data_IF_942394896429
#
_entry.id   IF_942394896429
#
_cell.length_a   1.000
_cell.length_b   1.000
_cell.length_c   1.000
_cell.angle_alpha   90.00
_cell.angle_beta   90.00
_cell.angle_gamma   90.00
#
_symmetry.space_group_name_H-M   'P 1'
#
loop_
_entity.id
_entity.type
_entity.pdbx_description
1 polymer ?
#
# COMPACT_ATOMS: atom_id res chain seq x y z
N UNK A 1 -7.64 29.63 12.01
CA UNK A 1 -6.89 28.36 12.31
C UNK A 1 -5.40 27.68 11.84
N UNK A 2 -5.09 26.96 12.50
CA UNK A 2 -3.49 26.08 12.57
C UNK A 2 -3.22 25.61 11.22
N UNK A 3 -2.98 25.91 10.35
CA UNK A 3 -2.51 24.58 9.14
C UNK A 3 -2.00 23.07 10.17
N UNK A 4 -2.59 22.14 9.88
CA UNK A 4 -1.80 20.88 10.80
C UNK A 4 -0.36 20.76 10.29
N UNK A 5 0.19 20.61 11.30
CA UNK A 5 1.39 20.56 11.18
C UNK A 5 1.63 19.01 10.71
N UNK A 6 2.20 18.92 9.37
CA UNK A 6 1.91 17.59 8.69
C UNK A 6 4.13 17.78 8.70
N UNK A 7 4.15 16.04 8.80
CA UNK A 7 5.62 15.79 9.32
C UNK A 7 6.37 14.84 8.14
N UNK A 8 5.27 14.32 7.65
CA UNK A 8 6.10 13.45 6.00
C UNK A 8 6.27 15.04 4.82
N UNK A 9 7.62 14.80 4.14
CA UNK A 9 8.01 15.34 2.92
C UNK A 9 7.53 14.98 1.92
N UNK A 10 8.03 13.59 1.74
CA UNK A 10 7.97 12.90 0.58
C UNK A 10 7.58 11.36 0.52
N UNK A 11 6.97 10.57 -0.49
CA UNK A 11 6.79 8.94 -0.55
C UNK A 11 7.93 8.81 -1.42
N UNK A 12 8.88 7.40 -0.64
CA UNK A 12 9.54 6.77 -1.88
C UNK A 12 9.19 5.32 -2.10
N UNK A 13 8.73 5.20 -3.42
CA UNK A 13 7.30 4.32 -3.96
C UNK A 13 8.22 3.66 -4.82
N UNK A 14 7.47 2.49 -4.70
CA UNK A 14 8.39 1.35 -5.73
C UNK A 14 7.46 2.36 -7.28
N UNK A 15 8.43 2.23 -8.23
CA UNK A 15 7.74 2.59 -9.60
C UNK A 15 7.07 1.52 -10.14
N UNK A 16 7.29 0.27 -9.92
CA UNK A 16 6.42 -1.21 -10.78
C UNK A 16 5.01 -0.78 -10.57
N UNK A 17 4.74 0.10 -8.79
CA UNK A 17 3.71 0.23 -8.87
C UNK A 17 2.61 1.58 -8.68
N UNK A 18 3.83 2.67 -8.16
CA UNK A 18 3.01 3.95 -8.60
C UNK A 18 2.34 4.40 -9.93
N UNK A 19 3.83 3.89 -10.79
CA UNK A 19 3.37 4.62 -12.34
C UNK A 19 2.68 3.01 -13.37
N UNK A 20 2.20 2.41 -12.63
CA UNK A 20 1.30 1.02 -13.06
C UNK A 20 0.24 1.60 -14.05
N UNK A 21 0.36 1.54 -15.38
CA UNK A 21 -0.67 2.24 -16.05
C UNK A 21 -2.33 1.45 -15.73
N UNK A 22 -3.11 2.12 -15.59
CA UNK A 22 -4.33 0.95 -14.93
C UNK A 22 -5.05 0.79 -13.49
N UNK A 23 -3.66 0.38 -13.14
CA UNK A 23 -3.98 0.13 -11.75
C UNK A 23 -4.62 1.12 -10.99
N UNK A 24 -3.98 2.67 -10.93
CA UNK A 24 -5.14 3.51 -10.16
C UNK A 24 -5.78 4.01 -11.08
N UNK A 25 -7.08 4.49 -11.23
CA UNK A 25 -7.82 5.28 -12.72
C UNK A 25 -9.10 5.96 -11.86
N UNK A 26 -8.92 6.88 -12.69
CA UNK A 26 -10.59 7.91 -12.63
C UNK A 26 -11.71 7.03 -12.85
N UNK A 27 -12.49 7.17 -11.49
CA UNK A 27 -13.86 6.10 -11.45
C UNK A 27 -15.09 6.63 -11.27
N UNK A 28 -15.83 6.38 -11.93
CA UNK A 28 -17.71 6.86 -12.08
C UNK A 28 -18.03 6.57 -11.07
N UNK A 29 -19.42 6.35 -10.45
CA UNK A 29 -20.04 5.82 -9.71
C UNK A 29 -20.63 4.77 -9.99
N UNK A 30 -20.47 3.60 -9.53
CA UNK A 30 -20.74 2.87 -9.93
C UNK A 30 -20.19 1.23 -10.36
N UNK A 31 -18.67 2.19 -10.72
CA UNK A 31 -17.86 1.57 -10.51
C UNK A 31 -17.44 0.54 -10.40
N UNK A 32 -17.07 0.68 -9.28
CA UNK A 32 -16.51 -0.36 -8.09
C UNK A 32 -17.28 -1.78 -7.88
N UNK A 33 -18.39 -1.50 -8.39
CA UNK A 33 -19.83 -2.58 -8.27
C UNK A 33 -19.54 -3.44 -9.70
N UNK A 34 -19.14 -2.47 -10.78
CA UNK A 34 -19.31 -3.21 -12.26
C UNK A 34 -17.95 -3.59 -12.84
N UNK A 35 -16.73 -3.27 -12.77
CA UNK A 35 -15.75 -3.53 -12.94
C UNK A 35 -14.87 -4.17 -11.85
N UNK A 36 -13.52 -4.93 -12.74
CA UNK A 36 -12.85 -5.31 -12.04
C UNK A 36 -11.26 -5.08 -12.16
N UNK A 37 -10.61 -5.19 -11.06
CA UNK A 37 -9.38 -4.80 -11.53
C UNK A 37 -8.52 -6.42 -11.94
N UNK A 38 -7.88 -5.98 -13.24
CA UNK A 38 -7.10 -6.92 -14.22
C UNK A 38 -6.27 -6.39 -15.04
N UNK A 39 -4.65 -5.94 -14.39
CA UNK A 39 -4.27 -5.33 -15.31
C UNK A 39 -2.67 -6.28 -15.24
N UNK A 40 -1.67 -6.23 -16.68
CA UNK A 40 -0.58 -6.62 -16.54
C UNK A 40 -0.07 -5.66 -17.84
N UNK A 41 1.31 -5.48 -17.42
CA UNK A 41 2.01 -4.46 -17.76
C UNK A 41 3.27 -5.50 -17.72
N UNK A 42 4.32 -4.96 -19.04
CA UNK A 42 6.11 -4.95 -18.71
C UNK A 42 6.17 -3.57 -18.18
N UNK A 43 7.39 -3.81 -16.87
CA UNK A 43 7.78 -2.83 -15.93
C UNK A 43 9.65 -3.24 -16.88
N UNK A 44 10.25 -2.31 -16.98
CA UNK A 44 11.95 -2.68 -17.59
C UNK A 44 11.58 -3.09 -18.38
N UNK A 45 13.16 -4.64 -18.72
CA UNK A 45 13.03 -5.04 -20.13
C UNK A 45 12.27 -6.34 -19.91
N UNK A 46 12.88 -7.20 -18.94
CA UNK A 46 12.06 -8.05 -18.78
C UNK A 46 11.19 -8.70 -17.44
N UNK A 47 10.35 -7.93 -16.91
CA UNK A 47 9.67 -7.77 -16.03
C UNK A 47 8.75 -7.66 -15.98
N UNK A 48 7.15 -8.70 -15.66
CA UNK A 48 5.96 -8.41 -15.95
C UNK A 48 5.36 -8.34 -14.44
N UNK A 49 4.31 -7.63 -14.44
CA UNK A 49 3.48 -6.54 -13.30
C UNK A 49 2.21 -6.98 -13.61
N UNK A 50 1.35 -8.24 -12.86
CA UNK A 50 -0.25 -8.52 -13.09
C UNK A 50 -0.17 -7.93 -11.72
N UNK A 51 -1.80 -7.01 -11.39
CA UNK A 51 -2.63 -6.64 -10.62
C UNK A 51 -3.98 -7.37 -10.77
N UNK A 52 -4.12 -8.09 -9.91
CA UNK A 52 -5.54 -8.79 -9.79
C UNK A 52 -6.17 -8.04 -8.12
N UNK A 53 -7.59 -7.37 -8.61
CA UNK A 53 -8.74 -7.39 -7.95
C UNK A 53 -10.30 -7.12 -7.83
N UNK A 54 -11.09 -7.44 -6.66
CA UNK A 54 -12.48 -7.56 -6.93
C UNK A 54 -13.15 -6.51 -7.52
N UNK A 55 -12.14 -5.01 -7.23
CA UNK A 55 -12.62 -3.81 -7.67
C UNK A 55 -11.46 -2.71 -8.05
N UNK A 56 -11.42 -2.13 -8.53
CA UNK A 56 -10.74 -1.05 -9.44
C UNK A 56 -10.57 -0.30 -8.28
N UNK A 57 -9.27 0.51 -8.46
CA UNK A 57 -8.60 1.45 -7.17
C UNK A 57 -8.60 2.70 -8.10
N UNK A 58 -8.71 3.57 -7.18
CA UNK A 58 -9.21 5.17 -7.53
C UNK A 58 -8.02 5.93 -7.35
N UNK A 59 -8.03 7.28 -7.79
CA UNK A 59 -7.57 8.38 -7.30
C UNK A 59 -7.51 8.28 -5.37
N UNK A 60 -8.32 8.23 -4.89
CA UNK A 60 -8.57 8.23 -3.47
C UNK A 60 -7.54 6.68 -2.88
N UNK A 61 -8.04 5.98 -3.41
CA UNK A 61 -6.89 4.53 -3.06
C UNK A 61 -5.32 4.79 -2.85
N UNK A 62 -5.13 5.41 -4.40
CA UNK A 62 -3.64 5.82 -4.79
C UNK A 62 -3.13 7.09 -3.19
N UNK A 63 -4.07 8.07 -3.24
CA UNK A 63 -3.53 8.55 -2.20
C UNK A 63 -3.53 8.24 -0.43
N UNK A 64 -4.33 7.39 -0.39
CA UNK A 64 -4.24 6.54 1.13
C UNK A 64 -2.76 5.86 0.93
N UNK A 65 -2.58 5.05 -0.18
CA UNK A 65 -1.05 4.23 -0.44
C UNK A 65 0.16 4.88 -0.27
N UNK A 66 -0.20 6.10 -0.61
CA UNK A 66 0.62 6.84 -0.64
C UNK A 66 1.12 7.27 0.92
N UNK A 67 0.17 8.01 1.38
CA UNK A 67 0.20 8.27 3.02
C UNK A 67 0.82 7.01 3.92
N UNK A 68 0.28 5.90 3.46
CA UNK A 68 1.07 5.03 4.22
C UNK A 68 2.53 4.46 3.63
N UNK A 69 2.59 4.76 2.39
CA UNK A 69 4.54 4.47 1.97
C UNK A 69 5.18 5.26 2.49
N UNK A 70 4.64 6.47 2.75
CA UNK A 70 5.35 8.02 3.12
C UNK A 70 6.11 8.13 4.83
N UNK A 71 4.66 7.27 5.76
CA UNK A 71 4.95 6.93 6.72
C UNK A 71 5.83 5.89 7.36
N UNK A 72 5.97 4.86 5.97
CA UNK A 72 7.02 3.52 6.26
C UNK A 72 8.50 4.35 6.68
N UNK A 73 8.60 4.98 5.93
CA UNK A 73 9.97 5.91 6.16
C UNK A 73 10.59 5.98 7.33
N UNK A 74 9.84 6.91 8.37
CA UNK A 74 10.58 7.31 9.40
C UNK A 74 9.60 6.45 10.05
N UNK A 75 8.32 5.37 10.18
CA UNK A 75 8.22 4.27 11.43
C UNK A 75 7.95 3.36 10.67
N UNK A 76 8.85 2.81 9.66
CA UNK A 76 8.87 1.56 9.58
C UNK A 76 9.43 0.63 10.33
N UNK A 77 8.79 -0.65 10.32
CA UNK A 77 9.24 -1.89 11.32
C UNK A 77 9.29 -2.97 10.34
N UNK A 78 10.31 -3.57 10.49
CA UNK A 78 10.81 -4.88 9.53
C UNK A 78 9.42 -6.04 9.46
N UNK A 79 8.99 -6.70 8.68
CA UNK A 79 8.26 -7.97 8.46
C UNK A 79 9.12 -8.70 8.02
N UNK A 80 9.44 -9.34 8.21
CA UNK A 80 10.47 -10.72 8.51
C UNK A 80 9.58 -11.99 8.05
N UNK A 81 10.33 -12.83 6.80
CA UNK A 81 9.94 -14.00 6.28
C UNK A 81 8.84 -14.43 7.68
N UNK A 82 9.49 -15.07 9.29
CA UNK A 82 9.24 -15.54 10.42
C UNK A 82 9.08 -14.35 10.90
N UNK A 83 8.03 -13.95 11.52
CA UNK A 83 7.47 -12.79 12.53
C UNK A 83 7.23 -13.18 14.31
N UNK A 84 8.04 -12.89 14.77
CA UNK A 84 8.10 -13.26 16.40
C UNK A 84 6.35 -12.76 17.01
N UNK A 85 5.73 -11.48 16.72
CA UNK A 85 4.78 -11.10 16.83
C UNK A 85 3.92 -11.68 16.66
N UNK A 86 2.70 -11.81 17.65
CA UNK A 86 1.17 -12.31 16.83
C UNK A 86 0.65 -11.52 15.90
N UNK A 87 0.25 -9.87 15.89
CA UNK A 87 0.33 -8.94 14.62
C UNK A 87 1.01 -9.17 13.88
N UNK A 88 2.27 -9.75 13.61
CA UNK A 88 3.34 -9.74 12.55
C UNK A 88 3.17 -10.63 11.81
N UNK A 89 2.63 -11.79 12.39
CA UNK A 89 2.33 -13.56 11.84
C UNK A 89 0.91 -13.78 11.13
N UNK A 90 -0.14 -12.52 11.33
CA UNK A 90 -1.34 -12.26 11.08
C UNK A 90 -1.26 -11.25 9.61
N UNK A 91 -0.51 -10.63 9.92
CA UNK A 91 -0.52 -9.71 8.90
C UNK A 91 0.59 -10.36 7.68
N UNK A 92 1.63 -11.21 7.94
CA UNK A 92 2.14 -11.91 7.02
C UNK A 92 1.62 -12.63 6.25
N UNK A 93 0.49 -13.34 7.53
CA UNK A 93 -0.42 -14.25 6.39
C UNK A 93 -1.16 -14.48 5.68
N UNK A 94 -1.78 -12.82 5.53
CA UNK A 94 -2.72 -11.85 5.10
C UNK A 94 -1.83 -10.97 3.98
N UNK A 95 -0.55 -10.86 3.36
CA UNK A 95 -0.10 -10.41 2.40
C UNK A 95 0.67 -11.61 2.00
N UNK A 96 0.25 -12.96 2.07
CA UNK A 96 0.08 -14.23 1.01
C UNK A 96 1.48 -14.23 0.26
N UNK A 97 2.40 -14.14 1.08
CA UNK A 97 3.70 -13.89 -0.10
C UNK A 97 3.76 -15.63 -0.45
N UNK A 98 4.10 -15.83 -1.54
CA UNK A 98 4.04 -16.82 -2.61
C UNK A 98 5.71 -17.19 -3.60
N UNK A 99 6.27 -18.18 -3.70
CA UNK A 99 7.14 -18.43 -4.47
C UNK A 99 8.78 -17.42 -3.94
N UNK A 100 9.58 -16.85 -5.01
CA UNK A 100 10.30 -16.08 -3.81
C UNK A 100 10.02 -14.82 -3.08
N UNK A 101 9.19 -14.86 -2.96
CA UNK A 101 8.45 -13.88 -1.92
C UNK A 101 8.28 -14.16 -0.76
N UNK A 102 8.21 -15.61 -0.35
CA UNK A 102 7.84 -16.07 1.05
C UNK A 102 9.36 -15.97 1.38
N UNK A 103 10.86 -15.43 0.85
CA UNK A 103 11.86 -15.12 2.12
C UNK A 103 12.00 -13.93 1.83
N UNK A 104 11.22 -13.05 1.22
CA UNK A 104 11.38 -11.44 1.24
C UNK A 104 10.86 -10.88 2.41
N UNK A 105 11.47 -9.68 3.08
CA UNK A 105 10.97 -8.74 3.93
C UNK A 105 10.07 -7.76 3.35
N UNK A 106 8.52 -8.00 4.34
CA UNK A 106 7.73 -6.34 3.86
C UNK A 106 8.18 -5.82 5.27
N UNK A 107 7.39 -4.38 4.93
CA UNK A 107 7.56 -3.08 6.12
C UNK A 107 5.86 -2.99 6.64
N UNK A 108 6.27 -2.71 8.22
CA UNK A 108 4.81 -2.65 9.17
C UNK A 108 4.92 -1.32 9.10
N UNK A 109 3.78 -0.48 8.97
CA UNK A 109 3.72 0.54 9.46
C UNK A 109 2.50 0.61 10.64
N UNK A 110 2.57 1.47 11.53
CA UNK A 110 1.77 1.59 12.94
C UNK A 110 1.48 2.67 13.31
N UNK A 111 0.38 3.04 13.11
CA UNK A 111 -0.18 4.82 13.40
C UNK A 111 -1.74 4.81 13.49
N UNK A 112 -2.25 6.04 13.91
CA UNK A 112 -3.74 6.44 14.28
C UNK A 112 -4.54 6.73 12.48
N UNK A 113 -5.74 5.95 12.76
CA UNK A 113 -6.53 6.97 12.02
C UNK A 113 -6.46 7.88 11.27
N UNK A 114 -6.60 8.67 12.20
CA UNK A 114 -6.40 10.38 12.51
C UNK A 114 -5.22 10.84 11.90
N UNK A 115 -3.87 9.96 11.99
CA UNK A 115 -2.78 10.35 11.33
C UNK A 115 -2.61 10.16 9.95
N UNK A 116 -3.60 9.03 9.47
CA UNK A 116 -3.34 8.40 8.38
C UNK A 116 -4.09 9.95 7.30
N UNK A 117 -5.13 10.09 7.61
CA UNK A 117 -5.80 11.07 7.56
C UNK A 117 -5.53 12.59 7.24
N UNK A 118 -4.75 12.76 8.69
CA UNK A 118 -4.03 14.29 8.21
C UNK A 118 -2.47 14.22 7.33
N UNK A 119 -2.62 13.26 7.34
CA UNK A 119 -0.91 13.24 6.59
C UNK A 119 -1.51 12.82 4.60
N UNK A 120 -2.74 12.48 4.84
CA UNK A 120 -3.59 12.60 2.78
C UNK A 120 -4.21 14.18 2.81
N UNK A 121 -4.30 14.83 3.94
CA UNK A 121 -5.02 16.08 3.78
C UNK A 121 -6.46 15.83 3.95
N UNK A 122 -7.22 14.87 4.53
CA UNK A 122 -8.31 14.34 4.88
C UNK A 122 -8.57 14.61 6.18
N UNK A 123 -10.03 15.54 6.43
CA UNK A 123 -10.43 16.07 7.49
C UNK A 123 -10.71 13.71 8.85
N UNK A 124 -10.81 14.45 9.70
CA UNK A 124 -11.48 13.44 11.14
C UNK A 124 -12.64 13.51 10.96
N UNK A 125 -13.32 12.83 9.68
CA UNK A 125 -14.73 12.99 9.53
C UNK A 125 -14.93 11.19 9.58
N UNK A 126 -16.49 11.13 10.03
CA UNK A 126 -16.78 9.75 10.11
C UNK A 126 -16.97 9.36 8.56
N UNK A 127 -17.44 10.11 7.83
CA UNK A 127 -17.54 9.40 6.14
C UNK A 127 -16.18 9.18 5.98
N UNK A 128 -15.17 10.12 6.08
CA UNK A 128 -13.69 10.20 5.84
C UNK A 128 -13.04 8.50 6.35
N UNK A 129 -13.44 7.79 7.46
CA UNK A 129 -13.06 7.04 8.43
C UNK A 129 -13.69 5.80 7.54
N UNK A 130 -14.61 6.37 6.76
CA UNK A 130 -15.60 5.26 6.24
C UNK A 130 -14.60 4.66 5.23
N UNK A 131 -14.57 5.66 4.39
CA UNK A 131 -14.11 5.75 2.97
C UNK A 131 -12.40 4.88 3.29
N UNK A 132 -11.34 5.52 4.28
CA UNK A 132 -10.76 5.15 4.50
C UNK A 132 -10.29 3.80 4.39
N UNK A 133 -11.55 2.82 5.47
CA UNK A 133 -11.32 1.93 5.70
C UNK A 133 -11.76 1.00 4.48
N UNK A 134 -12.82 1.24 3.64
CA UNK A 134 -13.00 0.59 2.54
C UNK A 134 -12.12 0.85 1.55
N UNK A 135 -11.11 1.85 1.80
CA UNK A 135 -9.86 1.71 0.59
C UNK A 135 -8.36 0.63 1.28
N UNK A 136 -8.88 0.52 2.47
CA UNK A 136 -7.44 -0.16 3.06
C UNK A 136 -7.98 -1.73 2.71
N UNK A 137 -9.22 -2.19 2.52
CA UNK A 137 -9.89 -3.79 2.11
C UNK A 137 -9.70 -3.60 1.07
N UNK A 138 -10.12 -2.82 -0.13
CA UNK A 138 -10.31 -2.46 -1.38
C UNK A 138 -8.27 -3.12 -1.58
N UNK A 139 -7.49 -2.24 -1.33
CA UNK A 139 -6.11 -2.84 -1.41
C UNK A 139 -5.30 -3.95 -0.76
N UNK A 140 -5.82 -4.44 0.14
CA UNK A 140 -5.77 -5.67 0.47
C UNK A 140 -6.20 -6.91 -0.25
N UNK A 141 -7.36 -6.89 -1.05
CA UNK A 141 -7.83 -7.83 -1.97
C UNK A 141 -6.56 -7.91 -3.19
N UNK A 142 -5.83 -6.81 -3.26
CA UNK A 142 -4.95 -7.00 -4.42
C UNK A 142 -3.87 -7.98 -4.39
N UNK A 143 -4.15 -8.95 -5.35
CA UNK A 143 -3.29 -9.57 -5.66
C UNK A 143 -2.24 -9.24 -6.83
N UNK A 144 -0.63 -9.43 -6.88
CA UNK A 144 0.34 -8.74 -7.50
C UNK A 144 0.96 -10.17 -7.89
N UNK A 145 1.31 -10.37 -8.99
CA UNK A 145 1.89 -11.34 -9.67
C UNK A 145 3.12 -10.54 -10.71
N UNK A 146 4.75 -10.77 -9.85
CA UNK A 146 5.74 -10.24 -10.82
C UNK A 146 6.40 -12.00 -11.20
N UNK A 147 6.71 -11.78 -13.00
CA UNK A 147 7.03 -12.64 -13.58
C UNK A 147 8.52 -12.36 -14.41
N UNK A 148 10.07 -12.39 -13.83
CA UNK A 148 11.17 -12.04 -14.29
C UNK A 148 11.92 -13.55 -14.93
N UNK A 149 11.67 -13.88 -16.13
CA UNK A 149 12.45 -15.11 -17.02
C UNK A 149 11.94 -16.20 -15.77
N UNK A 150 12.17 -17.29 -15.57
CA UNK A 150 12.26 -18.41 -14.86
C UNK A 150 11.70 -17.92 -13.41
N UNK A 151 11.91 -16.41 -12.82
CA UNK A 151 11.34 -16.71 -11.16
C UNK A 151 10.13 -15.53 -11.49
N UNK A 152 9.49 -15.89 -10.21
CA UNK A 152 8.01 -15.52 -9.60
C UNK A 152 7.94 -15.15 -8.30
N UNK A 153 7.22 -14.33 -8.12
CA UNK A 153 7.18 -13.69 -6.77
C UNK A 153 5.65 -13.04 -6.90
N UNK A 154 4.67 -13.36 -5.80
CA UNK A 154 3.39 -12.81 -5.99
C UNK A 154 3.18 -13.12 -4.07
N UNK A 155 2.12 -11.84 -3.96
CA UNK A 155 2.32 -11.35 -2.52
C UNK A 155 0.02 -10.05 -2.87
N UNK A 156 -0.02 -9.90 -2.14
CA UNK A 156 -1.34 -8.93 -1.62
C UNK A 156 -0.75 -7.46 -1.98
N UNK A 157 -0.82 -6.53 -2.23
CA UNK A 157 -0.56 -4.96 -2.38
C UNK A 157 -0.18 -4.40 -0.79
N UNK A 158 -0.37 -5.12 -0.09
CA UNK A 158 -0.86 -4.64 1.59
C UNK A 158 -1.63 -5.58 2.81
N UNK A 159 -1.23 -5.45 3.45
CA UNK A 159 -2.41 -6.49 4.53
C UNK A 159 -2.78 -5.47 5.78
N UNK A 160 -3.57 -5.35 6.37
CA UNK A 160 -3.89 -4.83 7.48
C UNK A 160 -4.62 -5.00 8.57
N UNK A 161 -4.43 -4.92 9.87
CA UNK A 161 -5.20 -5.05 11.01
C UNK A 161 -5.39 -4.10 11.84
N UNK A 162 -6.52 -4.19 12.52
CA UNK A 162 -7.14 -2.81 13.80
C UNK A 162 -6.76 -3.67 15.13
N UNK A 163 -5.93 -3.11 15.97
CA UNK A 163 -5.37 -3.35 17.25
C UNK A 163 -7.35 -2.91 18.08
N UNK A 164 -7.60 -4.26 18.63
CA UNK A 164 -8.88 -3.95 19.22
C UNK A 164 -8.46 -2.86 20.60
N UNK A 165 -7.67 -3.32 21.14
CA UNK A 165 -7.12 -2.39 22.46
C UNK A 165 -6.90 -1.09 22.52
N UNK A 166 -6.11 -0.34 21.46
CA UNK A 166 -5.84 1.11 21.20
C UNK A 166 -6.57 1.47 20.07
N UNK A 167 -6.83 0.88 19.54
CA UNK A 167 -7.83 1.39 17.87
C UNK A 167 -6.54 1.84 16.92
N UNK A 168 -5.40 1.41 16.88
CA UNK A 168 -4.31 1.46 16.22
C UNK A 168 -4.48 0.68 14.66
N UNK A 169 -4.41 1.15 13.50
CA UNK A 169 -4.04 0.61 12.46
C UNK A 169 -2.33 0.00 12.30
N UNK A 170 -2.04 -1.54 12.17
CA UNK A 170 -1.37 -1.77 11.08
C UNK A 170 -1.87 -2.04 10.19
N UNK A 171 -0.94 -1.83 9.05
CA UNK A 171 -0.02 -2.04 7.72
C UNK A 171 0.45 -2.34 7.23
N UNK A 172 0.36 -3.88 6.93
CA UNK A 172 1.94 -4.89 6.63
C UNK A 172 2.27 -4.09 4.71
N UNK A 173 3.02 -3.29 4.15
CA UNK A 173 3.40 -3.39 3.02
C UNK A 173 4.50 -4.25 2.04
N UNK A 174 3.92 -4.59 0.98
CA UNK A 174 4.57 -5.71 0.79
C UNK A 174 5.98 -5.57 0.27
N UNK A 175 6.55 -7.16 -0.33
CA UNK A 175 8.08 -6.51 -0.30
C UNK A 175 8.66 -5.60 -0.93
N UNK A 176 8.18 -5.29 -2.30
CA UNK A 176 8.70 -4.69 -3.44
C UNK A 176 8.48 -2.60 -3.15
N UNK A 177 7.74 -2.89 -2.35
CA UNK A 177 7.16 -1.20 -1.64
C UNK A 177 8.41 -1.11 -0.47
N UNK A 178 8.41 -2.43 0.09
CA UNK A 178 9.09 -2.12 1.77
C UNK A 178 10.84 -2.20 1.14
N UNK A 179 11.39 -2.56 0.32
CA UNK A 179 12.79 -2.50 -0.36
C UNK A 179 12.58 -0.76 -0.93
N UNK A 180 11.71 -0.55 -1.94
CA UNK A 180 11.83 1.24 -1.71
C UNK A 180 12.14 1.79 -1.31
N UNK A 181 11.23 1.87 0.06
CA UNK A 181 11.07 2.62 0.97
C UNK A 181 12.56 2.76 1.64
N UNK A 182 12.93 1.36 2.38
CA UNK A 182 14.22 1.29 2.69
C UNK A 182 15.81 1.36 1.53
N UNK A 183 15.08 2.01 0.66
CA UNK A 183 16.46 2.50 -0.52
C UNK A 183 17.42 1.06 -0.69
N UNK A 184 16.65 -0.01 -0.76
CA UNK A 184 17.21 -0.95 -1.36
C UNK A 184 16.93 -1.53 -3.06
N UNK A 185 16.09 -0.47 -3.50
CA UNK A 185 15.90 -0.72 -4.80
C UNK A 185 15.73 0.85 -4.89
N UNK A 186 15.83 0.98 -6.70
CA UNK A 186 15.19 2.66 -7.04
C UNK A 186 13.73 2.58 -6.81
N UNK A 187 13.57 4.23 -6.36
CA UNK A 187 12.46 4.39 -6.22
C UNK A 187 12.10 5.84 -7.07
N UNK A 188 10.62 6.45 -6.72
CA UNK A 188 10.14 7.42 -7.27
C UNK A 188 9.79 8.27 -6.29
N UNK A 189 10.35 9.44 -6.05
CA UNK A 189 10.24 10.42 -5.25
C UNK A 189 8.84 11.38 -5.25
N UNK A 190 8.20 11.20 -4.38
CA UNK A 190 6.70 12.16 -4.83
C UNK A 190 6.75 12.96 -3.60
N UNK A 191 6.54 14.70 -4.09
CA UNK A 191 6.60 15.55 -2.72
C UNK A 191 4.87 15.33 -2.08
N UNK A 192 4.71 15.26 -0.97
CA UNK A 192 3.87 14.63 -0.18
C UNK A 192 2.48 16.35 -0.07
N UNK A 193 3.01 17.28 -0.82
CA UNK A 193 2.50 18.68 -1.04
C UNK A 193 1.83 18.17 -2.25
N UNK A 194 1.89 17.29 -3.10
CA UNK A 194 1.14 16.69 -3.97
C UNK A 194 0.00 15.84 -3.78
N UNK A 195 0.07 15.31 -2.86
CA UNK A 195 -0.45 14.39 -2.63
C UNK A 195 -1.67 14.55 -1.50
N UNK A 196 -1.62 15.72 -0.85
CA UNK A 196 -2.68 16.98 -0.13
C UNK A 196 -3.00 17.50 -1.02
N UNK A 197 -4.29 17.23 -1.22
CA UNK A 197 -5.19 18.29 -2.25
C UNK A 197 -6.28 18.68 -1.10
#
# INVERSE_FOLDING_TARGET
MKKPKHDLTHVRHDPAHCLAPGLFRSLKRGDRKRCKLDVTYTFGEDESMRFVGFEPLGADDMRLLQGIVALGGPNGILLTPEPTSETGRQLRLFLEPRFEAIEQDGLVVRESLTKLLSETGMTDSGDNIKALKASLLRMSNVTILVTKGRRQAAFHLMSHAFDETDGRLWVALNPRIAEAILGHRPYARIDMAEVRV
#
